data_IF_156738278017
#
_entry.id   IF_156738278017
#
_cell.length_a   1.000
_cell.length_b   1.000
_cell.length_c   1.000
_cell.angle_alpha   90.00
_cell.angle_beta   90.00
_cell.angle_gamma   90.00
#
_symmetry.space_group_name_H-M   'P 1'
#
loop_
_entity.id
_entity.type
_entity.pdbx_description
1 polymer ?
#
# COMPACT_ATOMS: atom_id res chain seq x y z
N UNK A 1 2.33 13.09 -23.82
CA UNK A 1 1.59 13.44 -23.00
C UNK A 1 1.85 12.13 -22.02
N UNK A 2 2.29 12.83 -20.57
CA UNK A 2 2.37 12.06 -19.49
C UNK A 2 1.10 12.09 -18.73
N UNK A 3 0.42 10.53 -19.23
CA UNK A 3 -0.99 10.45 -18.50
C UNK A 3 -0.21 10.33 -16.59
N UNK A 4 -0.73 11.12 -16.05
CA UNK A 4 -0.86 11.17 -14.61
C UNK A 4 -1.52 9.98 -14.13
N UNK A 5 -0.71 9.00 -14.14
CA UNK A 5 -0.89 7.09 -13.68
C UNK A 5 -1.64 7.50 -12.40
N UNK A 6 -2.93 8.31 -11.98
CA UNK A 6 -3.08 8.36 -10.62
C UNK A 6 -3.74 6.94 -10.25
N UNK A 7 -2.74 6.35 -9.61
CA UNK A 7 -3.52 4.41 -8.88
C UNK A 7 -4.60 5.25 -7.64
N UNK A 8 -6.00 4.27 -8.58
CA UNK A 8 -6.39 4.49 -7.06
C UNK A 8 -5.92 3.42 -5.86
N UNK A 9 -6.71 3.73 -4.66
CA UNK A 9 -6.47 3.15 -3.39
C UNK A 9 -6.24 1.50 -3.69
N UNK A 10 -7.55 0.96 -4.58
CA UNK A 10 -7.37 -0.07 -4.41
C UNK A 10 -6.04 -0.73 -5.16
N UNK A 11 -5.61 -0.22 -6.08
CA UNK A 11 -4.18 -0.56 -6.88
C UNK A 11 -3.11 -0.01 -6.11
N UNK A 12 -3.17 0.66 -4.99
CA UNK A 12 -1.87 0.73 -4.53
C UNK A 12 -2.09 -0.66 -3.02
N UNK A 13 -3.53 -0.79 -2.98
CA UNK A 13 -2.99 -1.46 -1.49
C UNK A 13 -2.86 -3.51 -2.25
N UNK A 14 -3.12 -3.35 -3.78
CA UNK A 14 -2.60 -4.69 -4.34
C UNK A 14 -1.39 -4.49 -4.36
N UNK A 15 -0.83 -3.32 -4.80
CA UNK A 15 1.08 -2.82 -4.63
C UNK A 15 1.46 -3.76 -3.51
N UNK A 16 0.63 -3.09 -2.27
CA UNK A 16 0.98 -3.13 -1.01
C UNK A 16 1.15 -4.79 -0.78
N UNK A 17 0.19 -5.31 -0.85
CA UNK A 17 0.06 -6.64 -1.13
C UNK A 17 1.37 -7.48 -1.70
N UNK A 18 1.56 -7.23 -2.72
CA UNK A 18 2.42 -7.82 -3.60
C UNK A 18 4.25 -7.69 -3.28
N UNK A 19 4.73 -6.39 -2.34
CA UNK A 19 5.47 -6.27 -2.02
C UNK A 19 5.33 -6.45 -0.44
N UNK A 20 4.60 -7.00 0.10
CA UNK A 20 4.72 -6.87 1.42
C UNK A 20 4.95 -8.64 1.47
N UNK A 21 4.39 -9.42 0.52
CA UNK A 21 4.63 -10.53 0.60
C UNK A 21 5.70 -11.17 0.33
N UNK A 22 6.47 -10.39 -0.77
CA UNK A 22 8.07 -10.40 -1.40
C UNK A 22 8.89 -10.26 -0.21
N UNK A 23 8.88 -9.07 0.44
CA UNK A 23 9.59 -8.81 1.51
C UNK A 23 9.00 -9.51 2.62
N UNK A 24 8.21 -10.59 2.80
CA UNK A 24 8.13 -11.64 3.77
C UNK A 24 7.60 -10.80 5.71
N UNK A 25 6.65 -9.26 5.14
CA UNK A 25 6.17 -8.80 5.93
C UNK A 25 4.68 -9.17 6.95
N UNK A 26 4.77 -9.41 7.90
CA UNK A 26 4.05 -10.43 8.69
C UNK A 26 3.31 -9.59 9.77
N UNK A 27 4.04 -8.72 9.68
CA UNK A 27 3.22 -7.38 11.01
C UNK A 27 2.72 -6.38 10.66
N UNK A 28 1.97 -6.23 11.62
CA UNK A 28 1.24 -4.84 11.49
C UNK A 28 2.16 -3.70 11.35
N UNK A 29 3.29 -3.53 12.27
CA UNK A 29 3.88 -2.57 12.36
C UNK A 29 4.77 -2.62 10.82
N UNK A 30 5.18 -3.47 10.76
CA UNK A 30 5.80 -3.64 9.45
C UNK A 30 4.70 -3.67 7.86
N UNK A 31 3.98 -4.03 8.21
CA UNK A 31 2.75 -3.46 7.29
C UNK A 31 2.71 -1.93 7.11
N UNK A 32 2.33 -1.02 8.20
CA UNK A 32 2.40 0.45 8.21
C UNK A 32 4.04 1.22 7.55
N UNK A 33 4.82 0.65 8.17
CA UNK A 33 5.82 1.23 7.49
C UNK A 33 6.07 1.00 6.14
N UNK A 34 5.66 0.13 5.44
CA UNK A 34 5.57 -0.37 4.00
C UNK A 34 3.95 0.95 3.04
N UNK A 35 3.52 1.04 4.09
CA UNK A 35 2.60 1.63 3.01
C UNK A 35 2.96 3.00 3.35
N UNK A 36 3.66 3.47 4.35
CA UNK A 36 4.28 5.07 4.38
C UNK A 36 5.18 5.44 3.67
N UNK A 37 6.14 3.90 3.01
CA UNK A 37 7.60 3.98 2.10
C UNK A 37 7.03 4.50 0.64
N UNK A 38 5.96 3.48 0.53
CA UNK A 38 5.03 3.49 -0.30
C UNK A 38 4.48 4.57 -1.05
N UNK A 39 3.65 5.06 0.13
CA UNK A 39 3.04 6.37 -0.78
C UNK A 39 3.94 7.37 -0.44
N UNK A 40 5.49 7.58 0.06
CA UNK A 40 6.49 8.57 0.09
C UNK A 40 6.72 8.84 -1.68
N UNK A 41 7.71 7.08 -1.99
CA UNK A 41 8.18 7.06 -3.32
C UNK A 41 7.05 7.14 -4.24
N UNK A 42 5.65 7.09 -4.07
CA UNK A 42 4.45 7.51 -5.10
C UNK A 42 4.50 9.24 -5.36
N UNK A 43 4.95 9.26 -4.17
CA UNK A 43 4.34 11.22 -4.14
C UNK A 43 5.66 11.41 -5.03
N UNK A 44 6.74 11.26 -4.90
CA UNK A 44 8.08 11.53 -5.57
C UNK A 44 7.84 11.51 -7.11
N UNK A 45 7.74 10.25 -7.44
CA UNK A 45 7.44 9.76 -8.79
C UNK A 45 6.24 10.84 -9.00
N UNK A 46 5.53 11.38 -8.52
CA UNK A 46 3.95 12.32 -9.33
C UNK A 46 3.30 10.79 -9.41
N UNK A 47 2.73 9.89 -9.04
CA UNK A 47 2.21 8.61 -9.44
C UNK A 47 0.85 9.06 -7.96
N UNK A 48 1.09 9.75 -7.38
CA UNK A 48 -0.11 10.30 -6.28
C UNK A 48 0.19 11.54 -6.23
N UNK A 49 -1.13 12.75 -6.12
CA UNK A 49 -0.68 13.92 -6.24
C UNK A 49 -0.53 14.55 -4.57
N UNK A 50 -0.20 15.67 -4.16
CA UNK A 50 0.26 16.44 -3.04
C UNK A 50 -1.10 17.18 -2.55
N UNK A 51 -1.93 17.41 -3.38
CA UNK A 51 -3.31 17.74 -3.34
C UNK A 51 -4.66 16.56 -2.52
N UNK A 52 -3.98 15.55 -3.06
CA UNK A 52 -4.90 14.38 -2.05
C UNK A 52 -4.20 14.31 -0.89
N UNK A 53 -4.97 14.04 -0.45
CA UNK A 53 -5.06 13.71 1.06
C UNK A 53 -4.71 12.69 2.16
N UNK A 54 -2.99 13.01 1.75
CA UNK A 54 -1.86 11.85 2.03
C UNK A 54 -2.40 11.06 3.35
N UNK A 55 -2.75 11.92 4.30
CA UNK A 55 -2.74 11.42 5.70
C UNK A 55 -3.66 10.55 5.67
N UNK A 56 -4.71 11.33 4.73
CA UNK A 56 -6.63 10.34 4.45
C UNK A 56 -5.88 8.67 3.76
N UNK A 57 -5.12 8.88 3.25
CA UNK A 57 -5.07 7.73 1.84
C UNK A 57 -4.08 6.55 3.38
N UNK A 58 -2.91 7.39 3.89
CA UNK A 58 -2.18 6.43 4.93
C UNK A 58 -3.14 5.50 5.69
N UNK A 59 -4.05 6.50 7.05
CA UNK A 59 -5.11 5.96 7.06
C UNK A 59 -6.05 4.91 7.02
N UNK A 60 -6.45 5.14 5.54
CA UNK A 60 -7.05 4.14 4.93
C UNK A 60 -6.53 2.91 5.03
N UNK A 61 -5.37 2.74 4.27
CA UNK A 61 -4.94 1.79 4.08
C UNK A 61 -4.09 1.11 4.68
N UNK A 62 -3.99 1.96 5.77
CA UNK A 62 -3.03 1.38 7.58
C UNK A 62 -4.85 0.39 8.09
N UNK A 63 -5.68 0.76 7.78
CA UNK A 63 -6.87 0.25 8.45
C UNK A 63 -7.07 -1.12 7.63
N UNK A 64 -6.57 -1.64 6.17
CA UNK A 64 -6.95 -2.46 5.77
C UNK A 64 -5.57 -3.33 6.02
N UNK A 65 -4.81 -3.49 7.37
CA UNK A 65 -4.09 -4.37 8.12
C UNK A 65 -5.25 -5.52 8.23
N UNK A 66 -6.06 -5.59 8.37
CA UNK A 66 -7.28 -7.04 8.70
C UNK A 66 -7.03 -7.88 7.25
N UNK A 67 -7.36 -7.14 6.20
CA UNK A 67 -7.37 -7.98 4.77
C UNK A 67 -6.06 -8.34 4.19
N UNK A 68 -5.12 -7.32 4.46
CA UNK A 68 -3.77 -7.88 4.11
C UNK A 68 -3.05 -9.28 5.09
N UNK A 69 -3.79 -9.16 6.53
CA UNK A 69 -3.12 -10.36 7.18
C UNK A 69 -4.09 -11.39 6.45
N UNK A 70 -5.48 -11.50 6.41
CA UNK A 70 -6.16 -12.56 5.52
C UNK A 70 -5.68 -13.33 4.63
N UNK A 71 -4.71 -11.99 3.34
CA UNK A 71 -4.22 -12.82 2.29
C UNK A 71 -3.04 -13.29 2.83
N UNK A 72 -2.24 -13.15 3.60
CA UNK A 72 -0.76 -13.79 3.83
C UNK A 72 -1.48 -15.01 4.66
N UNK A 73 -2.38 -15.03 5.31
CA UNK A 73 -3.01 -16.38 5.73
C UNK A 73 -3.44 -17.73 4.88
N UNK A 74 -4.11 -16.96 3.95
CA UNK A 74 -4.72 -17.97 2.37
C UNK A 74 -3.15 -18.49 2.03
N UNK A 75 -2.37 -17.42 1.52
CA UNK A 75 -1.31 -18.03 0.24
C UNK A 75 -0.03 -18.86 1.09
N UNK A 76 -0.54 -18.59 2.85
CA UNK A 76 0.53 -19.88 3.80
C UNK A 76 -0.48 -20.93 3.72
N UNK A 77 -1.04 -21.45 3.25
CA UNK A 77 -2.06 -22.82 3.26
C UNK A 77 -2.03 -23.51 1.55
N UNK A 78 -1.42 -23.29 1.27
CA UNK A 78 -1.21 -24.22 -0.30
C UNK A 78 0.04 -25.40 0.00
#
# INVERSE_FOLDING_TARGET
MMQNLQFSEEEIFERLVEEGMAQGIGTEEGFHSLVEGMLEDMLDMGEVSDDQNMEGHETNLKSRWPEYRARLTAEGNE
#
